data_IF_741226925059
#
_entry.id   IF_741226925059
#
_cell.length_a   1.000
_cell.length_b   1.000
_cell.length_c   1.000
_cell.angle_alpha   90.00
_cell.angle_beta   90.00
_cell.angle_gamma   90.00
#
_symmetry.space_group_name_H-M   'P 1'
#
loop_
_entity.id
_entity.type
_entity.pdbx_description
1 polymer ?
#
# COMPACT_ATOMS: atom_id res chain seq x y z
N UNK A 1 3.94 10.15 9.09
CA UNK A 1 4.30 8.77 9.99
C UNK A 1 5.30 8.26 9.64
N UNK A 2 6.27 8.09 9.56
CA UNK A 2 7.36 6.99 9.34
C UNK A 2 7.64 5.64 9.80
N UNK A 3 8.06 4.68 9.53
CA UNK A 3 8.63 3.09 9.84
C UNK A 3 9.54 3.42 10.27
N UNK A 4 10.37 2.59 11.47
CA UNK A 4 11.08 2.29 11.78
C UNK A 4 12.13 1.70 10.62
N UNK A 5 13.61 1.72 10.08
CA UNK A 5 14.86 1.34 9.65
C UNK A 5 14.69 -0.15 9.85
N UNK A 6 14.25 -0.95 11.08
CA UNK A 6 14.02 -1.99 10.91
C UNK A 6 12.68 -2.71 10.16
N UNK A 7 12.14 -2.05 10.65
CA UNK A 7 10.44 -2.03 9.86
C UNK A 7 10.92 -2.19 8.17
N UNK A 8 11.47 -1.24 7.78
CA UNK A 8 11.68 -1.22 6.07
C UNK A 8 12.64 -2.25 5.65
N UNK A 9 13.12 -3.16 6.54
CA UNK A 9 13.73 -4.16 6.13
C UNK A 9 12.93 -5.24 5.95
N UNK A 10 11.57 -5.09 5.77
CA UNK A 10 10.89 -6.24 5.26
C UNK A 10 11.23 -6.66 3.48
N UNK A 11 12.04 -5.70 3.12
CA UNK A 11 12.49 -6.36 1.90
C UNK A 11 13.46 -7.29 2.06
N UNK A 12 12.64 -8.39 1.14
CA UNK A 12 13.69 -9.31 0.84
C UNK A 12 13.85 -9.86 -0.67
N UNK A 13 14.82 -10.94 -1.00
CA UNK A 13 15.08 -11.19 -2.49
C UNK A 13 14.11 -12.56 -2.99
N UNK A 14 13.42 -12.28 -4.00
CA UNK A 14 12.85 -12.96 -4.80
C UNK A 14 11.15 -12.49 -5.13
N UNK A 15 10.84 -11.66 -4.41
CA UNK A 15 9.90 -10.95 -4.57
C UNK A 15 9.92 -9.30 -5.06
N UNK A 16 9.41 -8.75 -5.95
CA UNK A 16 8.91 -7.62 -6.55
C UNK A 16 8.81 -6.33 -4.87
N UNK A 17 9.28 -5.36 -5.56
CA UNK A 17 8.65 -4.10 -4.16
C UNK A 17 8.37 -3.39 -5.14
N UNK A 18 7.07 -2.96 -4.50
CA UNK A 18 6.03 -2.44 -5.44
C UNK A 18 6.00 -1.02 -4.36
N UNK A 19 5.65 0.14 -4.83
CA UNK A 19 5.54 1.23 -4.40
C UNK A 19 5.06 2.35 -4.81
N UNK A 20 3.76 3.28 -4.27
CA UNK A 20 2.96 4.10 -4.74
C UNK A 20 3.02 5.10 -4.03
N UNK A 21 3.05 6.39 -4.67
CA UNK A 21 2.90 7.52 -3.69
C UNK A 21 1.48 8.53 -4.25
N UNK A 22 1.08 9.23 -3.02
CA UNK A 22 -0.23 10.32 -3.45
C UNK A 22 0.01 11.35 -2.74
N UNK A 23 -0.15 13.25 -3.43
CA UNK A 23 -0.65 13.80 -2.82
C UNK A 23 -1.53 14.41 -2.72
N UNK A 24 -2.39 13.96 -1.62
CA UNK A 24 -4.01 14.24 -1.11
C UNK A 24 -3.99 15.38 -0.03
N UNK A 25 -5.20 16.05 -0.82
CA UNK A 25 -5.77 17.32 0.24
C UNK A 25 -6.84 16.79 1.01
N UNK A 26 -6.74 16.88 2.38
CA UNK A 26 -7.86 16.86 3.57
C UNK A 26 -8.90 17.69 3.61
N UNK A 27 -10.17 17.16 3.99
CA UNK A 27 -11.38 18.19 4.42
C UNK A 27 -11.38 19.52 5.10
N UNK A 28 -10.17 19.45 5.99
CA UNK A 28 -9.77 20.54 7.02
C UNK A 28 -8.33 20.85 6.22
N UNK A 29 -8.04 21.21 4.99
CA UNK A 29 -7.33 21.78 3.96
C UNK A 29 -6.03 21.48 3.90
N UNK A 30 -5.54 20.54 4.79
CA UNK A 30 -4.23 20.06 5.43
C UNK A 30 -3.65 19.14 3.96
N UNK A 31 -2.41 19.44 3.66
CA UNK A 31 -1.90 18.26 2.08
C UNK A 31 -0.86 17.45 2.97
N UNK A 32 -1.21 16.37 2.74
CA UNK A 32 -0.42 15.14 3.51
C UNK A 32 0.03 14.46 1.68
N UNK A 33 1.05 13.99 1.59
CA UNK A 33 2.21 12.87 0.91
C UNK A 33 1.78 11.43 1.83
N UNK A 34 1.18 10.30 1.06
CA UNK A 34 0.78 9.44 1.52
C UNK A 34 1.89 8.41 0.95
N UNK A 35 2.61 7.62 1.15
CA UNK A 35 3.38 6.99 0.81
C UNK A 35 3.09 5.22 1.05
N UNK A 36 2.90 4.09 0.11
CA UNK A 36 2.86 3.02 0.46
C UNK A 36 3.31 1.94 -0.66
N UNK A 37 3.99 0.93 0.10
CA UNK A 37 4.87 -0.26 0.13
C UNK A 37 4.01 -1.80 0.12
N UNK A 38 4.39 -2.46 -1.21
CA UNK A 38 3.47 -3.63 -1.50
C UNK A 38 4.73 -4.66 -1.75
N UNK A 39 4.69 -5.73 -0.79
CA UNK A 39 5.15 -6.93 -1.55
C UNK A 39 4.25 -8.03 -1.89
N UNK A 40 5.03 -9.02 -2.69
CA UNK A 40 4.09 -10.27 -3.49
C UNK A 40 3.79 -11.52 -2.31
N UNK A 41 2.94 -12.00 -1.73
CA UNK A 41 3.06 -12.96 -0.97
C UNK A 41 3.33 -14.24 -2.06
N UNK A 42 4.25 -15.16 -1.43
CA UNK A 42 4.37 -16.69 -1.73
C UNK A 42 2.92 -17.25 -1.52
N UNK A 43 2.65 -17.77 -2.20
CA UNK A 43 1.15 -19.16 -2.20
C UNK A 43 1.46 -20.10 -1.16
N UNK A 44 0.80 -20.78 -0.44
CA UNK A 44 1.29 -21.48 0.36
C UNK A 44 1.33 -22.94 -0.72
N UNK A 45 1.93 -23.57 -0.57
CA UNK A 45 2.36 -24.79 -1.69
C UNK A 45 3.24 -24.32 -3.08
N UNK A 46 3.58 -23.23 -3.22
CA UNK A 46 4.31 -22.66 -4.65
C UNK A 46 5.47 -23.25 -4.25
N UNK A 47 6.32 -24.05 -5.41
CA UNK A 47 7.34 -24.76 -5.42
C UNK A 47 8.38 -23.47 -5.79
N UNK A 48 8.12 -22.79 -6.74
CA UNK A 48 9.44 -21.48 -6.96
C UNK A 48 9.40 -21.09 -5.60
N UNK A 49 10.73 -20.68 -5.91
CA UNK A 49 11.04 -19.82 -4.95
C UNK A 49 10.88 -18.48 -5.29
N UNK A 50 10.49 -18.07 -6.64
CA UNK A 50 10.18 -16.37 -7.05
C UNK A 50 9.00 -16.47 -7.13
N UNK A 51 8.55 -15.20 -6.66
CA UNK A 51 7.00 -14.67 -6.67
C UNK A 51 6.78 -13.64 -7.43
N UNK A 52 7.60 -13.35 -8.17
CA UNK A 52 7.56 -11.76 -9.50
C UNK A 52 6.66 -11.66 -9.83
N UNK A 53 5.84 -10.50 -9.71
CA UNK A 53 4.43 -10.37 -10.78
C UNK A 53 5.51 -9.24 -12.22
N UNK A 54 3.90 -9.70 -12.90
CA UNK A 54 4.38 -8.84 -14.57
C UNK A 54 4.60 -7.25 -13.90
N UNK A 55 4.87 -6.88 -15.18
CA UNK A 55 5.16 -5.26 -15.36
C UNK A 55 3.62 -4.97 -15.22
N UNK A 56 2.66 -5.59 -16.21
CA UNK A 56 1.01 -5.41 -16.56
C UNK A 56 0.40 -5.18 -15.26
N UNK A 57 0.59 -6.45 -14.46
CA UNK A 57 -0.07 -6.63 -12.74
C UNK A 57 0.88 -5.37 -11.87
N UNK A 58 2.16 -5.03 -12.01
CA UNK A 58 2.53 -4.02 -11.16
C UNK A 58 1.85 -2.77 -11.15
N UNK A 59 1.77 -2.66 -13.01
CA UNK A 59 1.28 -1.21 -13.28
C UNK A 59 -1.05 -1.18 -12.64
N UNK A 60 -0.85 -2.31 -12.30
CA UNK A 60 -2.87 -2.04 -12.21
C UNK A 60 -2.71 -2.20 -11.04
N UNK A 61 -1.89 -2.95 -9.94
CA UNK A 61 -1.61 -2.66 -8.13
C UNK A 61 -0.78 -1.43 -8.05
N UNK A 62 -0.44 -0.70 -8.59
CA UNK A 62 0.06 0.59 -7.98
C UNK A 62 -1.57 1.61 -8.74
N UNK A 63 -2.12 1.25 -9.34
CA UNK A 63 -3.47 1.78 -9.64
C UNK A 63 -4.50 1.95 -8.54
N UNK A 64 -4.54 0.74 -8.23
CA UNK A 64 -5.70 0.57 -7.08
C UNK A 64 -5.24 0.53 -5.87
N UNK A 65 -4.14 0.80 -5.49
CA UNK A 65 -2.90 1.37 -4.11
C UNK A 65 -3.76 3.18 -4.16
N UNK A 66 -3.43 3.38 -5.45
CA UNK A 66 -3.35 5.25 -5.27
C UNK A 66 -4.69 5.10 -5.29
N UNK A 67 -6.11 4.71 -5.91
CA UNK A 67 -7.45 4.89 -5.94
C UNK A 67 -8.11 4.39 -4.39
N UNK A 68 -7.61 3.66 -4.02
CA UNK A 68 -7.74 3.40 -2.32
C UNK A 68 -7.56 4.35 -1.69
N UNK A 69 -5.73 5.06 -1.68
CA UNK A 69 -5.55 6.39 -1.12
C UNK A 69 -6.28 7.32 -1.00
N UNK A 70 -6.54 7.84 -1.89
CA UNK A 70 -7.25 9.11 -2.15
C UNK A 70 -8.54 8.52 -2.37
N UNK A 71 -9.39 7.67 -1.90
CA UNK A 71 -10.65 7.60 -1.76
C UNK A 71 -10.64 7.76 0.06
N UNK A 72 -10.11 7.38 0.83
CA UNK A 72 -9.55 6.85 1.86
C UNK A 72 -9.37 8.20 2.74
N UNK A 73 -8.16 9.50 1.85
CA UNK A 73 -7.74 10.45 2.37
C UNK A 73 -8.63 11.83 2.26
N UNK A 74 -8.94 11.67 1.29
CA UNK A 74 -10.07 12.52 0.66
C UNK A 74 -11.02 13.35 1.60
N UNK A 75 -11.76 11.79 1.71
CA UNK A 75 -13.38 12.03 2.40
C UNK A 75 -13.00 12.42 4.62
N UNK A 76 -11.98 12.30 4.61
CA UNK A 76 -11.85 12.44 6.31
C UNK A 76 -10.79 13.52 6.60
N UNK A 77 -11.28 14.44 7.61
CA UNK A 77 -10.53 14.95 8.59
C UNK A 77 -9.29 14.46 9.56
N UNK A 78 -8.19 15.09 9.68
CA UNK A 78 -6.52 14.48 9.98
C UNK A 78 -6.85 13.85 11.12
N UNK A 79 -7.88 13.39 12.52
CA UNK A 79 -8.29 13.34 13.15
C UNK A 79 -8.78 11.43 12.95
N UNK A 80 -9.52 11.44 11.89
CA UNK A 80 -10.50 10.56 11.47
C UNK A 80 -9.22 9.71 10.47
N UNK A 81 -7.87 10.44 10.02
CA UNK A 81 -7.55 9.95 9.15
C UNK A 81 -5.86 9.25 10.17
N UNK A 82 -5.39 9.58 11.13
CA UNK A 82 -4.82 9.24 12.59
C UNK A 82 -5.86 7.91 12.51
N UNK A 83 -6.59 7.62 13.17
CA UNK A 83 -7.69 6.97 13.33
C UNK A 83 -7.89 5.69 12.60
N UNK A 84 -7.73 5.97 11.42
CA UNK A 84 -7.60 5.04 10.05
C UNK A 84 -6.58 3.80 10.46
N UNK A 85 -4.98 4.99 10.62
CA UNK A 85 -3.62 4.77 10.44
C UNK A 85 -3.08 3.76 11.45
N UNK A 86 -3.67 4.19 12.60
CA UNK A 86 -3.63 2.78 14.04
C UNK A 86 -3.95 1.51 13.53
N UNK A 87 -5.03 1.10 13.48
CA UNK A 87 -5.45 -0.11 12.64
C UNK A 87 -4.92 -0.88 11.03
N UNK A 88 -3.72 0.22 10.84
CA UNK A 88 -3.70 -0.18 9.26
C UNK A 88 -4.44 -0.66 8.48
N UNK A 89 -5.69 0.05 8.37
CA UNK A 89 -7.06 -0.31 7.84
C UNK A 89 -7.00 -0.19 6.50
N UNK A 90 -6.20 0.98 6.04
CA UNK A 90 -5.95 1.22 4.53
C UNK A 90 -5.28 0.15 3.71
N UNK A 91 -4.49 0.21 4.43
CA UNK A 91 -3.35 -1.11 4.05
C UNK A 91 -3.77 -2.55 4.11
N UNK A 92 -5.01 -2.64 5.25
CA UNK A 92 -5.56 -4.33 5.11
C UNK A 92 -6.96 -4.07 3.55
N UNK A 93 -7.15 -2.99 3.11
CA UNK A 93 -8.34 -2.43 2.05
C UNK A 93 -7.51 -3.34 1.19
N UNK A 94 -6.45 -2.23 0.51
CA UNK A 94 -5.20 -2.29 -0.84
C UNK A 94 -5.14 -4.40 -1.32
N UNK A 95 -4.56 -4.51 0.45
CA UNK A 95 -4.16 -5.84 0.17
C UNK A 95 -5.83 -6.92 0.01
N UNK A 96 -7.06 -6.63 0.21
CA UNK A 96 -8.08 -7.00 -0.28
C UNK A 96 -8.55 -6.79 -1.83
N UNK A 97 -8.45 -5.30 -1.82
CA UNK A 97 -8.67 -5.45 -3.35
C UNK A 97 -7.56 -5.79 -4.31
N UNK A 98 -6.30 -5.81 -4.08
CA UNK A 98 -5.22 -6.55 -5.19
C UNK A 98 -4.92 -7.99 -4.72
N UNK A 99 -5.79 -8.91 -4.32
CA UNK A 99 -5.62 -10.12 -3.96
C UNK A 99 -5.97 -11.46 -4.83
N UNK A 100 -6.51 -9.97 -5.99
CA UNK A 100 -7.54 -10.92 -7.28
C UNK A 100 -5.99 -10.75 -8.39
N UNK A 101 -5.24 -9.61 -8.58
CA UNK A 101 -4.39 -9.59 -9.53
C UNK A 101 -2.93 -10.31 -9.43
#
# INVERSE_FOLDING_TARGET
MNFTTDKLSLVRKWQPLIEAHVDVKTTCNFTLRMCCIGFTKKRDRQVKRTCYAQSSQTRQIRRKMVEIMVNQASSCDLKEFVAKLIPEVIGKEIKKATSSI
#
